data_IF_878027612611
#
_entry.id   IF_878027612611
#
_cell.length_a   1.000
_cell.length_b   1.000
_cell.length_c   1.000
_cell.angle_alpha   90.00
_cell.angle_beta   90.00
_cell.angle_gamma   90.00
#
_symmetry.space_group_name_H-M   'P 1'
#
loop_
_entity.id
_entity.type
_entity.pdbx_description
1 polymer ?
#
# COMPACT_ATOMS: atom_id res chain seq x y z
N UNK A 1 6.56 29.14 -6.66
CA UNK A 1 7.58 28.40 -6.81
C UNK A 1 8.23 28.27 -5.86
N UNK A 2 8.42 27.41 -4.62
CA UNK A 2 9.17 27.44 -3.35
C UNK A 2 9.85 25.55 -3.80
N UNK A 3 11.02 25.79 -4.59
CA UNK A 3 11.94 24.74 -4.54
C UNK A 3 12.64 24.50 -2.96
N UNK A 4 11.64 23.38 -2.81
CA UNK A 4 12.00 22.85 -1.21
C UNK A 4 13.15 21.79 -2.01
N UNK A 5 14.68 22.40 -1.95
CA UNK A 5 15.43 21.08 -1.60
C UNK A 5 15.58 20.45 -0.77
N UNK A 6 15.48 19.27 -0.60
CA UNK A 6 15.74 18.65 0.49
C UNK A 6 17.23 18.61 0.43
N UNK A 7 17.95 19.18 1.41
CA UNK A 7 19.13 19.59 2.11
C UNK A 7 19.97 18.27 1.92
N UNK A 8 21.14 17.81 1.50
CA UNK A 8 21.33 16.52 1.53
C UNK A 8 21.66 16.22 3.05
N UNK A 9 21.21 15.12 3.63
CA UNK A 9 21.15 14.81 4.97
C UNK A 9 22.61 13.95 5.18
N UNK A 10 23.50 15.20 5.56
CA UNK A 10 25.17 14.61 5.69
C UNK A 10 25.60 13.83 7.27
N UNK A 11 24.96 13.55 7.57
CA UNK A 11 24.45 13.07 9.16
C UNK A 11 24.55 11.51 8.95
N UNK A 12 25.17 10.26 8.88
CA UNK A 12 25.13 9.36 8.57
C UNK A 12 24.43 7.97 9.75
N UNK A 13 24.17 8.83 10.99
CA UNK A 13 22.98 8.43 12.05
C UNK A 13 21.79 9.17 11.66
N UNK A 14 21.49 10.10 11.19
CA UNK A 14 20.44 10.61 10.84
C UNK A 14 19.46 9.92 9.04
N UNK A 15 20.44 9.49 9.02
CA UNK A 15 20.42 8.80 7.45
C UNK A 15 19.82 7.26 7.79
N UNK A 16 20.40 6.66 9.04
CA UNK A 16 20.59 5.13 9.25
C UNK A 16 19.27 5.24 9.95
N UNK A 17 18.62 6.23 10.82
CA UNK A 17 17.25 6.47 11.35
C UNK A 17 16.45 6.28 10.42
N UNK A 18 16.28 7.19 9.24
CA UNK A 18 15.36 7.56 7.93
C UNK A 18 15.03 5.93 7.57
N UNK A 19 16.32 5.14 6.69
CA UNK A 19 16.17 4.33 5.99
C UNK A 19 15.08 3.33 7.62
N UNK A 20 15.68 3.19 8.55
CA UNK A 20 15.25 2.40 9.55
C UNK A 20 13.51 2.18 9.68
N UNK A 21 13.04 3.73 9.48
CA UNK A 21 11.83 4.15 9.55
C UNK A 21 11.55 3.93 8.06
N UNK A 22 11.71 4.19 7.28
CA UNK A 22 11.37 3.78 5.64
C UNK A 22 10.96 1.81 5.64
N UNK A 23 11.91 1.40 6.17
CA UNK A 23 11.64 -0.18 6.06
C UNK A 23 10.95 -0.40 7.06
N UNK A 24 10.29 0.10 8.27
CA UNK A 24 9.76 -0.81 9.10
C UNK A 24 8.26 -0.16 8.85
N UNK A 25 8.14 0.89 8.20
CA UNK A 25 6.60 1.66 7.47
C UNK A 25 6.23 1.12 6.59
N UNK A 26 7.57 0.47 5.32
CA UNK A 26 7.52 -0.14 4.53
C UNK A 26 6.08 -1.71 4.55
N UNK A 27 7.11 -2.05 5.62
CA UNK A 27 6.56 -3.50 6.00
C UNK A 27 5.21 -3.75 6.88
N UNK A 28 5.04 -2.61 7.66
CA UNK A 28 3.88 -2.65 8.18
C UNK A 28 2.39 -2.16 7.15
N UNK A 29 2.87 -1.40 5.89
CA UNK A 29 1.81 -0.79 5.01
C UNK A 29 1.46 -1.96 4.18
N UNK A 30 2.60 -2.77 4.17
CA UNK A 30 2.33 -4.22 3.41
C UNK A 30 2.44 -5.20 3.78
N UNK A 31 1.93 -5.22 5.33
CA UNK A 31 2.15 -6.44 6.17
C UNK A 31 1.02 -7.93 5.52
N UNK A 32 -0.07 -7.60 5.24
CA UNK A 32 -0.78 -8.53 4.58
C UNK A 32 -0.19 -8.94 3.14
N UNK A 33 0.15 -8.03 2.15
CA UNK A 33 0.64 -8.40 1.31
C UNK A 33 1.98 -9.24 1.23
N UNK A 34 2.83 -9.11 1.99
CA UNK A 34 3.96 -9.54 2.70
C UNK A 34 3.85 -10.83 2.72
N UNK A 35 2.68 -11.62 4.11
CA UNK A 35 2.24 -12.95 4.04
C UNK A 35 1.55 -13.39 2.62
N UNK A 36 0.94 -12.84 1.71
CA UNK A 36 1.13 -13.54 0.99
C UNK A 36 1.69 -13.80 0.02
N UNK A 37 2.79 -13.02 -0.24
CA UNK A 37 4.38 -13.29 -0.78
C UNK A 37 4.99 -14.58 -0.23
N UNK A 38 5.15 -14.83 1.03
CA UNK A 38 5.38 -15.98 1.89
C UNK A 38 4.78 -16.85 1.80
N UNK A 39 3.07 -16.93 1.36
CA UNK A 39 2.47 -18.12 0.84
C UNK A 39 2.73 -18.58 -0.42
N UNK A 40 2.58 -17.29 -1.34
CA UNK A 40 2.88 -18.00 -2.64
C UNK A 40 4.43 -18.30 -2.87
N UNK A 41 5.11 -18.15 -2.17
CA UNK A 41 6.43 -19.34 -1.96
C UNK A 41 6.41 -20.14 -1.68
N UNK A 42 5.53 -19.98 -0.29
CA UNK A 42 5.23 -21.49 0.77
C UNK A 42 4.64 -23.09 -0.41
N UNK A 43 3.67 -21.91 -1.59
CA UNK A 43 3.09 -23.21 -2.18
C UNK A 43 3.80 -23.41 -3.78
N UNK A 44 4.70 -22.41 -4.22
CA UNK A 44 6.11 -22.82 -4.70
C UNK A 44 7.18 -24.05 -4.81
N UNK A 45 7.11 -24.47 -3.40
CA UNK A 45 8.21 -24.88 -2.82
C UNK A 45 7.32 -26.39 -2.30
N UNK A 46 5.83 -25.86 -1.75
CA UNK A 46 5.54 -27.40 -1.26
C UNK A 46 5.11 -28.05 -2.38
N UNK A 47 5.06 -27.56 -3.58
CA UNK A 47 4.05 -28.05 -5.03
C UNK A 47 5.63 -28.94 -6.01
N UNK A 48 6.36 -28.37 -6.07
CA UNK A 48 7.48 -28.83 -6.63
C UNK A 48 6.85 -28.36 -8.58
N UNK A 49 7.65 -28.87 -9.08
CA UNK A 49 7.75 -28.79 -10.99
C UNK A 49 7.37 -30.13 -11.53
N UNK A 50 7.25 -31.17 -10.65
CA UNK A 50 6.94 -32.40 -11.24
C UNK A 50 5.49 -32.42 -12.29
N UNK A 51 5.21 -32.87 -13.32
CA UNK A 51 3.90 -32.07 -13.96
C UNK A 51 2.82 -31.80 -14.30
N UNK A 52 2.36 -31.62 -15.37
CA UNK A 52 1.45 -30.00 -15.75
C UNK A 52 0.64 -29.43 -14.44
N UNK A 53 -0.42 -29.98 -13.26
CA UNK A 53 -0.62 -29.16 -12.28
C UNK A 53 0.04 -28.82 -11.55
N UNK A 54 1.33 -29.36 -11.20
CA UNK A 54 2.29 -29.00 -10.13
C UNK A 54 3.19 -27.41 -10.91
N UNK A 55 3.85 -27.80 -12.14
CA UNK A 55 4.06 -26.35 -13.04
C UNK A 55 2.91 -25.32 -12.48
N UNK A 56 1.34 -25.71 -13.00
CA UNK A 56 0.72 -24.56 -13.02
C UNK A 56 0.19 -24.02 -12.14
N UNK A 57 0.22 -24.63 -10.91
CA UNK A 57 0.32 -24.01 -9.07
C UNK A 57 1.78 -23.38 -9.01
N UNK A 58 2.79 -23.90 -9.27
CA UNK A 58 4.04 -22.84 -9.27
C UNK A 58 4.08 -21.89 -9.55
N UNK A 59 3.82 -21.86 -10.91
CA UNK A 59 3.57 -20.62 -11.59
C UNK A 59 2.41 -19.82 -11.01
N UNK A 60 1.06 -19.81 -10.47
CA UNK A 60 0.13 -19.41 -10.01
C UNK A 60 1.16 -18.96 -8.64
N UNK A 61 2.19 -19.57 -7.47
CA UNK A 61 2.49 -19.05 -6.66
C UNK A 61 3.78 -18.15 -6.64
N UNK A 62 4.82 -18.40 -7.57
CA UNK A 62 5.13 -17.26 -8.04
C UNK A 62 4.55 -15.88 -8.36
N UNK A 63 3.43 -16.05 -9.42
CA UNK A 63 2.91 -15.03 -9.90
C UNK A 63 1.97 -14.35 -8.32
N UNK A 64 1.71 -15.05 -7.50
CA UNK A 64 1.14 -14.59 -6.16
C UNK A 64 2.33 -12.97 -5.30
N UNK A 65 3.79 -13.67 -5.40
CA UNK A 65 4.52 -13.07 -5.02
C UNK A 65 4.94 -11.95 -5.57
N UNK A 66 4.63 -12.05 -7.22
CA UNK A 66 5.29 -10.67 -8.06
C UNK A 66 3.75 -9.69 -8.18
N UNK A 67 3.15 -10.57 -7.60
CA UNK A 67 1.42 -9.30 -7.84
C UNK A 67 1.78 -8.96 -6.74
N UNK A 68 1.76 -9.60 -5.23
CA UNK A 68 2.27 -8.83 -3.64
C UNK A 68 3.19 -7.97 -3.64
N UNK A 69 4.03 -8.06 -4.54
CA UNK A 69 5.57 -6.72 -3.83
C UNK A 69 5.38 -6.01 -4.65
N UNK A 70 4.25 -6.03 -6.20
CA UNK A 70 4.35 -4.74 -6.52
C UNK A 70 2.74 -3.70 -5.79
N UNK A 71 2.27 -4.66 -5.71
CA UNK A 71 1.05 -4.37 -4.90
C UNK A 71 1.61 -2.95 -3.66
N UNK A 72 2.49 -4.24 -3.38
CA UNK A 72 2.75 -3.06 -1.76
C UNK A 72 3.83 -2.24 -2.51
N UNK A 73 4.54 -2.41 -2.39
CA UNK A 73 5.51 -1.02 -3.47
C UNK A 73 4.44 -0.20 -3.85
N UNK A 74 3.17 -0.09 -4.66
CA UNK A 74 2.44 1.07 -4.71
C UNK A 74 1.62 1.82 -3.69
N UNK A 75 0.67 0.53 -2.79
CA UNK A 75 0.55 1.14 -1.29
C UNK A 75 1.32 2.28 -0.80
N UNK A 76 2.79 1.84 -0.59
CA UNK A 76 4.03 2.35 0.19
C UNK A 76 3.54 4.41 -0.65
N UNK A 77 3.69 4.15 -2.00
CA UNK A 77 3.34 5.42 -2.49
C UNK A 77 2.68 6.29 -2.25
N UNK A 78 1.41 5.32 -2.13
CA UNK A 78 -0.04 5.84 -1.38
C UNK A 78 0.08 6.38 0.03
N UNK A 79 0.63 5.81 0.95
CA UNK A 79 1.15 6.17 1.99
C UNK A 79 1.87 6.50 2.31
N UNK A 80 2.29 7.72 1.25
CA UNK A 80 3.39 8.49 1.43
C UNK A 80 2.81 9.70 1.40
N UNK A 81 2.00 9.57 0.21
CA UNK A 81 0.83 10.70 -0.53
C UNK A 81 -0.10 11.20 0.60
N UNK A 82 -0.82 10.09 1.52
CA UNK A 82 -1.88 10.31 2.20
C UNK A 82 -1.17 11.09 3.18
N UNK A 83 -0.14 10.80 3.44
CA UNK A 83 0.71 11.63 4.73
C UNK A 83 0.93 12.80 4.67
N UNK A 84 1.64 13.06 3.87
CA UNK A 84 1.73 14.23 3.41
C UNK A 84 0.64 15.30 2.71
N UNK A 85 -0.04 14.43 2.28
CA UNK A 85 -2.04 15.29 2.45
C UNK A 85 -2.15 15.62 3.84
N UNK A 86 -2.35 14.68 4.88
CA UNK A 86 -2.63 14.78 6.06
C UNK A 86 -2.08 15.42 6.97
N UNK A 87 -0.41 15.60 7.04
CA UNK A 87 -0.22 16.75 7.64
C UNK A 87 -0.48 17.98 6.89
N UNK A 88 -0.49 18.35 5.89
CA UNK A 88 -0.51 19.75 5.28
C UNK A 88 -1.94 19.99 5.49
N UNK A 89 -2.86 19.58 5.68
CA UNK A 89 -4.49 20.00 5.48
C UNK A 89 -5.32 19.33 6.25
N UNK A 90 -4.50 18.35 7.09
CA UNK A 90 -5.27 17.65 8.24
C UNK A 90 -5.71 16.73 7.94
N UNK A 91 -7.00 15.87 8.65
CA UNK A 91 -7.55 15.06 7.85
C UNK A 91 -9.16 15.06 7.34
N UNK A 92 -9.41 14.94 6.23
CA UNK A 92 -10.41 15.40 5.24
C UNK A 92 -11.08 14.28 4.97
N UNK A 93 -12.48 14.14 4.88
CA UNK A 93 -12.68 12.92 4.32
C UNK A 93 -12.84 13.28 2.63
N UNK A 94 -12.60 14.03 1.63
CA UNK A 94 -12.08 14.23 0.45
C UNK A 94 -10.71 13.44 0.57
N UNK A 95 -9.98 13.53 1.21
CA UNK A 95 -8.60 12.98 1.08
C UNK A 95 -8.63 11.79 1.32
N UNK A 96 -8.94 11.28 2.72
CA UNK A 96 -9.29 9.57 2.57
C UNK A 96 -9.94 9.31 1.45
N UNK A 97 -11.23 9.65 0.66
CA UNK A 97 -11.45 9.14 -0.12
C UNK A 97 -10.68 8.51 -1.51
N UNK A 98 -9.42 9.74 -2.17
CA UNK A 98 -8.69 9.13 -2.65
C UNK A 98 -7.81 7.68 -2.53
N UNK A 99 -7.74 7.32 -1.29
CA UNK A 99 -6.94 6.11 -1.02
C UNK A 99 -7.89 5.18 -0.16
N UNK A 100 -9.47 5.08 -0.35
CA UNK A 100 -10.25 3.88 0.57
C UNK A 100 -10.69 2.32 -0.54
N UNK A 101 -10.77 2.46 -1.76
CA UNK A 101 -11.55 1.83 -2.52
C UNK A 101 -10.62 0.32 -2.74
N UNK A 102 -9.30 -0.32 -2.11
CA UNK A 102 -9.38 -1.25 -1.25
C UNK A 102 -8.83 -1.07 -0.04
N UNK A 103 -8.75 -2.24 0.71
CA UNK A 103 -8.63 -2.79 1.76
C UNK A 103 -6.92 -2.30 2.11
N UNK A 104 -5.93 -3.12 0.90
CA UNK A 104 -4.80 -2.46 1.10
C UNK A 104 -4.46 -0.83 0.86
N UNK A 105 -5.48 -0.42 0.68
CA UNK A 105 -4.96 1.22 0.29
C UNK A 105 -5.76 1.82 1.68
N UNK A 106 -6.70 1.34 2.28
CA UNK A 106 -7.47 2.05 3.95
C UNK A 106 -5.98 1.37 4.52
N UNK A 107 -5.31 -0.06 4.60
CA UNK A 107 -4.55 -0.04 5.43
C UNK A 107 -3.52 0.27 5.51
N UNK A 108 -3.12 1.13 4.41
CA UNK A 108 -1.98 1.84 3.67
C UNK A 108 -2.52 3.74 4.56
N UNK A 109 -3.79 4.34 4.58
CA UNK A 109 -3.84 4.90 5.31
C UNK A 109 -3.83 4.92 6.60
N UNK A 110 -4.50 4.37 7.28
CA UNK A 110 -4.27 3.75 8.64
C UNK A 110 -2.80 3.83 9.22
N UNK A 111 -1.55 3.24 8.49
CA UNK A 111 -0.51 3.74 8.94
C UNK A 111 -0.07 5.07 8.60
N UNK A 112 -0.72 5.74 7.62
CA UNK A 112 -0.37 7.32 7.96
C UNK A 112 -0.93 8.20 8.81
N UNK A 113 -2.23 7.83 9.32
CA UNK A 113 -2.77 8.35 9.90
C UNK A 113 -2.60 8.21 11.20
N UNK A 114 -1.93 7.33 11.66
CA UNK A 114 -1.29 6.14 12.70
C UNK A 114 0.23 7.08 13.13
N UNK A 115 1.00 7.49 12.33
CA UNK A 115 2.14 8.57 12.28
C UNK A 115 1.84 10.10 12.46
N UNK A 116 0.73 10.27 12.39
CA UNK A 116 0.58 11.59 12.84
C UNK A 116 -0.91 11.93 13.85
N UNK A 117 -1.23 11.00 14.65
CA UNK A 117 -1.83 10.61 15.79
C UNK A 117 -3.36 10.73 15.04
N UNK A 118 -4.00 10.63 14.24
CA UNK A 118 -5.06 10.77 13.16
C UNK A 118 -6.08 9.76 13.47
N UNK A 119 -5.50 8.59 13.95
CA UNK A 119 -6.10 7.30 13.79
C UNK A 119 -7.70 7.17 14.58
N UNK A 120 -7.77 7.85 15.24
CA UNK A 120 -9.52 8.19 15.67
C UNK A 120 -10.17 8.90 14.33
N UNK A 121 -9.94 10.02 14.11
CA UNK A 121 -10.25 11.05 13.04
C UNK A 121 -10.47 9.56 11.65
N UNK A 122 -9.77 9.09 11.42
CA UNK A 122 -9.84 8.20 10.32
C UNK A 122 -10.66 7.31 10.49
N UNK A 123 -11.14 6.61 11.98
CA UNK A 123 -11.87 5.41 12.09
C UNK A 123 -13.50 6.30 11.79
N UNK A 124 -13.76 7.97 12.52
CA UNK A 124 -14.81 8.29 12.43
C UNK A 124 -15.10 8.72 10.67
N UNK A 125 -14.13 8.56 9.87
CA UNK A 125 -14.32 8.72 8.06
C UNK A 125 -14.25 8.13 7.69
N UNK A 126 -14.27 6.47 8.11
CA UNK A 126 -14.11 5.31 7.65
C UNK A 126 -16.09 5.23 7.92
N UNK A 127 -16.47 5.37 9.26
CA UNK A 127 -17.72 5.31 9.61
C UNK A 127 -18.79 5.82 8.61
N UNK A 128 -18.46 7.71 8.23
CA UNK A 128 -19.06 8.52 8.02
C UNK A 128 -18.81 7.88 5.79
N UNK A 129 -18.01 7.20 5.42
CA UNK A 129 -17.90 6.60 4.47
C UNK A 129 -18.54 5.21 4.32
N UNK A 130 -19.27 4.63 4.96
CA UNK A 130 -19.51 3.10 5.06
C UNK A 130 -18.61 2.50 5.16
N UNK A 131 -17.07 2.58 5.24
CA UNK A 131 -16.58 1.49 5.53
C UNK A 131 -16.45 -0.06 6.94
N UNK A 132 -16.45 -0.56 6.49
CA UNK A 132 -16.25 -2.06 7.84
C UNK A 132 -15.13 -2.46 7.50
N UNK A 133 -14.68 -3.21 8.75
CA UNK A 133 -13.41 -4.23 8.61
C UNK A 133 -13.38 -5.49 7.43
N UNK A 134 -14.57 -5.84 7.37
CA UNK A 134 -15.02 -6.82 6.68
C UNK A 134 -15.62 -6.52 5.14
N UNK A 135 -15.41 -5.24 4.62
CA UNK A 135 -15.18 -5.06 3.10
C UNK A 135 -14.29 -5.27 2.42
N UNK A 136 -13.99 -6.42 2.21
CA UNK A 136 -12.44 -6.31 1.78
C UNK A 136 -12.64 -6.02 -0.02
N UNK A 137 -13.71 -6.72 -0.52
CA UNK A 137 -13.62 -6.19 -1.98
C UNK A 137 -13.79 -4.84 -2.99
N UNK A 138 -12.42 -4.29 -3.14
CA UNK A 138 -12.79 -3.08 -3.70
C UNK A 138 -14.05 -2.69 -4.20
N UNK A 139 -14.43 -1.61 -4.00
CA UNK A 139 -15.99 -0.87 -4.86
C UNK A 139 -16.07 -0.37 -5.58
N UNK A 140 -15.05 -0.66 -6.95
CA UNK A 140 -14.84 -0.23 -8.33
C UNK A 140 -15.32 -1.92 -8.69
N UNK A 141 -14.27 -3.00 -8.26
CA UNK A 141 -15.29 -3.96 -8.54
C UNK A 141 -16.29 -4.43 -8.32
N UNK A 142 -16.52 -4.64 -6.60
CA UNK A 142 -18.04 -4.89 -6.66
C UNK A 142 -18.65 -4.23 -7.59
N UNK A 143 -18.89 -2.41 -7.92
CA UNK A 143 -19.90 -2.36 -8.89
C UNK A 143 -19.26 -2.80 -10.55
N UNK A 144 -17.95 -3.01 -10.94
CA UNK A 144 -18.10 -3.51 -12.10
C UNK A 144 -16.89 -4.34 -12.59
N UNK A 145 -17.45 -5.52 -11.89
CA UNK A 145 -16.42 -7.12 -12.15
C UNK A 145 -15.57 -6.93 -13.69
N UNK A 146 -16.10 -6.22 -14.25
CA UNK A 146 -15.07 -6.65 -15.81
C UNK A 146 -14.11 -5.37 -15.90
N UNK A 147 -13.93 -4.64 -14.74
CA UNK A 147 -12.66 -4.19 -14.86
C UNK A 147 -11.47 -4.47 -14.35
N UNK A 148 -11.47 -5.67 -13.68
CA UNK A 148 -10.07 -6.36 -13.14
C UNK A 148 -9.24 -6.29 -14.65
N UNK A 149 -10.42 -6.57 -15.89
CA UNK A 149 -9.64 -7.00 -17.39
C UNK A 149 -8.82 -5.44 -17.79
N UNK A 150 -9.69 -4.72 -17.27
CA UNK A 150 -8.90 -3.23 -17.80
C UNK A 150 -7.43 -2.96 -17.67
N UNK A 151 -6.50 -2.44 -18.64
CA UNK A 151 -4.96 -2.11 -17.82
C UNK A 151 -5.40 -0.60 -17.49
N UNK A 152 -6.01 -0.06 -17.46
CA UNK A 152 -6.20 1.33 -16.45
C UNK A 152 -6.63 0.70 -15.00
N UNK A 153 -7.20 -0.41 -14.75
CA UNK A 153 -7.13 -0.80 -13.18
C UNK A 153 -5.69 -1.36 -12.60
N UNK A 154 -5.05 -2.16 -13.67
CA UNK A 154 -3.54 -2.62 -13.73
C UNK A 154 -2.79 -1.66 -12.96
N UNK A 155 -2.80 -0.67 -13.84
CA UNK A 155 -1.95 0.29 -14.00
C UNK A 155 -1.79 1.46 -12.09
N UNK A 156 -3.80 1.37 -12.08
CA UNK A 156 -3.72 2.17 -11.11
C UNK A 156 -3.19 1.20 -9.73
N UNK A 157 -3.38 0.14 -9.52
CA UNK A 157 -3.60 -1.00 -8.39
C UNK A 157 -1.58 -1.53 -8.45
N UNK A 158 -1.52 -1.78 -9.41
CA UNK A 158 0.07 -2.39 -9.48
C UNK A 158 1.32 -1.19 -9.27
N UNK A 159 1.11 -0.24 -10.16
CA UNK A 159 2.09 0.74 -10.69
C UNK A 159 1.67 2.04 -10.74
N UNK A 160 1.50 2.25 -9.37
CA UNK A 160 1.48 3.53 -8.95
C UNK A 160 2.38 4.27 -9.13
N UNK A 161 2.78 6.02 -9.70
CA UNK A 161 3.84 6.73 -9.81
C UNK A 161 4.90 6.90 -8.28
N UNK A 162 5.74 6.35 -8.46
CA UNK A 162 6.58 6.99 -7.62
C UNK A 162 6.58 8.21 -6.21
N UNK A 163 6.40 8.46 -5.45
CA UNK A 163 6.05 9.78 -4.82
C UNK A 163 6.60 10.08 -3.83
N UNK A 164 7.38 11.17 -3.82
CA UNK A 164 8.94 12.04 -2.79
C UNK A 164 7.88 12.17 -1.80
N UNK A 165 8.15 12.05 -0.73
CA UNK A 165 7.38 12.60 0.29
C UNK A 165 8.48 14.03 1.20
N UNK A 166 7.77 14.72 1.26
CA UNK A 166 8.19 16.18 1.79
C UNK A 166 8.37 15.99 3.09
N UNK A 167 7.27 15.20 3.45
CA UNK A 167 7.07 15.54 5.27
C UNK A 167 7.23 13.78 5.90
N UNK A 168 8.75 13.40 5.24
CA UNK A 168 8.48 11.96 5.33
C UNK A 168 8.39 11.22 7.31
N UNK A 169 9.44 11.94 7.87
CA UNK A 169 10.08 11.87 9.10
C UNK A 169 8.84 12.16 10.40
N UNK A 170 8.21 13.51 9.77
CA UNK A 170 7.36 14.38 10.85
C UNK A 170 5.80 13.03 10.39
#
# INVERSE_FOLDING_TARGET
MIENHIAPIKNPMVLCHVYTKRCIRYFRVGFLLHLISIAGLALFFRVGTEGLLSVCLSVCGIGLVVFAQLDTRSRFQNYKAAKDLFYENGLKIRIVRLFTASRCQRDALSVAARDLDLSQALNDAYEELGYKWFHIIPDVVAARPKCLLARKFWKYTLFAPSYTSKYFLW
#
